data_IF_072364347214
#
_entry.id   IF_072364347214
#
_cell.length_a   1.000
_cell.length_b   1.000
_cell.length_c   1.000
_cell.angle_alpha   90.00
_cell.angle_beta   90.00
_cell.angle_gamma   90.00
#
_symmetry.space_group_name_H-M   'P 1'
#
loop_
_entity.id
_entity.type
_entity.pdbx_description
1 polymer ?
#
# COMPACT_ATOMS: atom_id res chain seq x y z
N UNK A 1 -7.04 11.73 15.72
CA UNK A 1 -8.06 12.12 14.31
C UNK A 1 -8.09 11.18 14.72
N UNK A 2 -9.01 10.15 13.84
CA UNK A 2 -9.16 8.88 13.10
C UNK A 2 -8.58 8.86 11.84
N UNK A 3 -8.21 7.91 11.66
CA UNK A 3 -8.50 7.27 10.30
C UNK A 3 -9.48 6.81 9.97
N UNK A 4 -9.85 7.15 8.39
CA UNK A 4 -10.99 6.44 8.14
C UNK A 4 -10.50 5.68 6.74
N UNK A 5 -10.91 4.69 6.67
CA UNK A 5 -10.42 3.05 6.28
C UNK A 5 -11.11 3.27 5.10
N UNK A 6 -11.19 2.69 3.85
CA UNK A 6 -11.83 2.17 2.92
C UNK A 6 -11.59 0.50 2.20
N UNK A 7 -12.54 -0.20 2.28
CA UNK A 7 -11.84 -1.41 1.96
C UNK A 7 -11.85 -1.67 0.60
N UNK A 8 -10.95 -1.91 0.02
CA UNK A 8 -10.52 -1.63 -1.92
C UNK A 8 -10.41 -3.23 -1.90
N UNK A 9 -10.12 -4.26 -2.79
CA UNK A 9 -9.88 -5.12 -3.84
C UNK A 9 -8.66 -5.49 -4.26
N UNK A 10 -8.19 -6.17 -4.39
CA UNK A 10 -6.81 -6.45 -5.05
C UNK A 10 -7.07 -6.69 -6.19
N UNK A 11 -6.58 -5.85 -7.27
CA UNK A 11 -6.48 -6.67 -8.53
C UNK A 11 -5.71 -7.41 -8.97
N UNK A 12 -4.38 -7.06 -8.99
CA UNK A 12 -3.24 -8.19 -9.24
C UNK A 12 -1.87 -7.51 -8.42
N UNK A 13 -0.71 -8.56 -8.38
CA UNK A 13 0.49 -8.24 -7.59
C UNK A 13 1.16 -8.70 -9.23
N UNK A 14 2.61 -8.14 -9.15
CA UNK A 14 3.85 -8.24 -9.76
C UNK A 14 4.77 -8.55 -9.09
N UNK A 15 5.51 -9.48 -9.25
CA UNK A 15 6.52 -10.15 -8.07
C UNK A 15 7.87 -9.84 -9.17
N UNK A 16 8.79 -8.48 -9.11
CA UNK A 16 9.99 -8.33 -9.78
C UNK A 16 10.88 -8.81 -9.32
N UNK A 17 11.00 -9.17 -7.51
CA UNK A 17 12.19 -10.08 -7.90
C UNK A 17 11.61 -11.27 -6.63
N UNK A 18 12.45 -11.89 -5.91
CA UNK A 18 12.09 -12.73 -4.62
C UNK A 18 11.42 -12.02 -3.67
N UNK A 19 11.93 -10.33 -3.79
CA UNK A 19 11.72 -9.56 -2.28
C UNK A 19 10.61 -8.59 -2.68
N UNK A 20 11.11 -8.45 -3.74
CA UNK A 20 10.23 -6.73 -4.42
C UNK A 20 8.88 -6.91 -5.13
N UNK A 21 7.70 -6.41 -4.79
CA UNK A 21 6.78 -6.82 -5.29
C UNK A 21 5.95 -5.44 -5.51
N UNK A 22 4.83 -5.24 -6.31
CA UNK A 22 4.30 -4.39 -6.30
C UNK A 22 2.90 -4.98 -6.45
N UNK A 23 1.73 -4.10 -5.75
CA UNK A 23 0.17 -4.50 -5.88
C UNK A 23 -0.65 -3.33 -6.24
N UNK A 24 -1.68 -3.93 -6.91
CA UNK A 24 -2.23 -2.81 -7.51
C UNK A 24 -3.97 -3.00 -7.15
N UNK A 25 -5.03 -2.30 -6.54
CA UNK A 25 -5.95 -2.18 -5.73
C UNK A 25 -7.00 -1.39 -6.40
N UNK A 26 -7.97 -1.35 -6.17
CA UNK A 26 -9.17 -0.31 -6.43
C UNK A 26 -8.97 0.81 -5.91
N UNK A 27 -9.41 2.34 -6.97
CA UNK A 27 -8.93 3.14 -6.56
C UNK A 27 -10.31 3.96 -5.95
N UNK A 28 -10.32 3.86 -4.71
CA UNK A 28 -11.24 4.57 -4.04
C UNK A 28 -11.06 5.42 -2.92
N UNK A 29 -10.32 6.41 -3.65
CA UNK A 29 -9.61 7.34 -2.56
C UNK A 29 -9.59 9.02 -3.51
N UNK A 30 -9.99 9.89 -2.93
CA UNK A 30 -9.85 11.18 -3.47
C UNK A 30 -8.85 11.43 -4.31
N UNK A 31 -8.60 11.82 -5.38
CA UNK A 31 -7.83 12.77 -6.06
C UNK A 31 -6.14 12.90 -5.05
N UNK A 32 -4.96 12.26 -5.84
CA UNK A 32 -4.06 12.55 -5.10
C UNK A 32 -2.41 13.08 -6.15
N UNK A 33 -1.68 13.22 -5.44
CA UNK A 33 -0.45 13.78 -6.59
C UNK A 33 0.50 12.43 -6.09
N UNK A 34 1.15 12.30 -7.45
CA UNK A 34 2.29 11.27 -7.93
C UNK A 34 3.19 11.31 -6.56
N UNK A 35 3.78 10.11 -6.07
CA UNK A 35 4.74 10.25 -4.45
C UNK A 35 3.84 10.61 -3.50
N UNK A 36 2.83 10.70 -3.22
CA UNK A 36 2.11 10.89 -2.00
C UNK A 36 1.85 9.43 -1.48
N UNK A 37 1.69 9.26 -0.11
CA UNK A 37 1.73 7.94 1.09
C UNK A 37 0.38 7.54 0.94
N UNK A 38 -0.12 6.80 0.98
CA UNK A 38 -1.04 5.98 1.83
C UNK A 38 -1.00 5.25 2.66
N UNK A 39 -1.44 4.48 3.79
CA UNK A 39 -1.50 3.59 4.37
C UNK A 39 -2.24 2.44 4.11
N UNK A 40 -1.85 0.99 3.80
CA UNK A 40 -2.44 -0.04 3.77
C UNK A 40 -2.41 -1.35 4.70
N UNK A 41 -3.90 -1.57 5.18
CA UNK A 41 -3.77 -2.37 6.52
C UNK A 41 -4.63 -3.71 5.97
N UNK A 42 -4.04 -4.95 7.09
CA UNK A 42 -4.83 -5.65 7.22
C UNK A 42 -5.85 -6.45 8.39
N UNK A 43 -6.63 -6.75 8.27
CA UNK A 43 -7.20 -7.40 10.09
C UNK A 43 -6.59 -8.42 10.02
N UNK A 44 -5.66 -8.73 11.17
CA UNK A 44 -5.08 -9.53 11.56
C UNK A 44 -4.91 -9.49 13.56
N UNK A 45 -5.84 -11.49 13.27
CA UNK A 45 -6.01 -11.75 14.55
C UNK A 45 -7.00 -10.70 15.54
N UNK A 46 -7.75 -10.07 14.72
CA UNK A 46 -8.97 -8.62 15.43
C UNK A 46 -7.89 -7.72 15.28
N UNK A 47 -6.99 -7.17 15.07
CA UNK A 47 -6.08 -5.65 15.21
C UNK A 47 -5.69 -5.21 13.81
N UNK A 48 -6.00 -4.07 13.40
CA UNK A 48 -5.75 -3.98 11.75
C UNK A 48 -4.40 -3.37 11.77
N UNK A 49 -3.45 -4.02 11.48
CA UNK A 49 -2.25 -3.91 11.04
C UNK A 49 -1.76 -2.83 9.62
N UNK A 50 -0.85 -1.88 9.86
CA UNK A 50 -0.88 -1.16 8.82
C UNK A 50 0.54 -0.47 8.25
N UNK A 51 0.79 0.00 7.35
CA UNK A 51 1.99 0.20 7.13
C UNK A 51 1.78 1.45 6.35
N UNK A 52 2.63 2.62 5.76
CA UNK A 52 2.55 3.53 4.47
C UNK A 52 3.50 3.10 3.68
N UNK A 53 3.01 3.41 2.37
CA UNK A 53 3.70 2.72 1.16
C UNK A 53 3.27 4.33 0.49
N UNK A 54 4.14 4.78 -0.68
CA UNK A 54 4.20 5.87 -1.62
C UNK A 54 3.74 5.25 -2.87
N UNK A 55 2.41 5.65 -3.25
CA UNK A 55 1.98 5.72 -4.59
C UNK A 55 2.66 5.48 -5.38
N UNK A 56 2.75 4.63 -6.02
CA UNK A 56 3.61 4.83 -7.64
C UNK A 56 2.92 5.17 -8.63
N UNK A 57 1.54 4.41 -8.73
CA UNK A 57 0.49 4.91 -9.97
C UNK A 57 0.34 6.16 -10.19
N UNK A 58 -0.10 6.92 -11.49
CA UNK A 58 0.02 8.05 -11.81
C UNK A 58 -1.08 8.38 -11.16
N UNK A 59 -1.79 9.44 -11.09
CA UNK A 59 -3.31 9.93 -10.43
C UNK A 59 -4.34 9.86 -11.66
N UNK A 60 -4.10 9.93 -12.61
CA UNK A 60 -5.03 9.66 -13.86
C UNK A 60 -5.18 7.96 -14.05
N UNK A 61 -4.00 7.36 -13.36
CA UNK A 61 -4.75 5.46 -13.51
C UNK A 61 -6.18 5.31 -13.14
N UNK A 62 -6.60 4.22 -13.67
CA UNK A 62 -7.85 3.77 -12.98
C UNK A 62 -7.53 2.40 -11.77
N UNK A 63 -6.40 2.73 -10.98
CA UNK A 63 -6.05 1.85 -9.58
C UNK A 63 -5.09 2.65 -9.06
N UNK A 64 -4.84 2.10 -7.95
CA UNK A 64 -3.94 2.30 -7.26
C UNK A 64 -2.42 1.20 -7.31
N UNK A 65 -1.46 1.91 -7.36
CA UNK A 65 -0.57 0.54 -6.94
C UNK A 65 0.56 1.14 -5.63
N UNK A 66 1.17 0.38 -5.59
CA UNK A 66 2.62 0.86 -4.17
C UNK A 66 3.56 -0.14 -4.64
N UNK A 67 4.45 -0.41 -4.25
CA UNK A 67 5.95 -1.08 -4.04
C UNK A 67 5.73 -1.57 -2.71
N UNK A 68 5.83 -2.77 -2.29
CA UNK A 68 6.62 -3.44 -0.82
C UNK A 68 7.52 -4.37 -1.33
N UNK A 69 8.73 -4.25 0.08
CA UNK A 69 9.42 -5.58 0.00
C UNK A 69 8.79 -6.43 0.99
N UNK A 70 8.85 -7.54 0.72
CA UNK A 70 8.65 -8.94 1.71
C UNK A 70 9.29 -9.28 2.52
N UNK A 71 8.92 -8.87 3.71
CA UNK A 71 9.93 -8.99 4.89
C UNK A 71 9.32 -10.17 5.34
N UNK A 72 10.35 -11.35 5.54
CA UNK A 72 9.79 -12.80 6.04
C UNK A 72 9.39 -12.42 7.46
N UNK A 73 9.88 -11.57 8.45
CA UNK A 73 9.62 -11.23 9.72
C UNK A 73 8.64 -10.73 10.09
N UNK A 74 8.46 -9.45 8.72
CA UNK A 74 7.53 -8.44 9.01
C UNK A 74 5.90 -9.04 9.39
N UNK A 75 5.28 -7.93 10.36
CA UNK A 75 3.76 -7.93 10.68
C UNK A 75 2.92 -8.00 9.46
N UNK A 76 3.13 -7.48 8.37
CA UNK A 76 2.23 -6.88 7.21
C UNK A 76 2.30 -7.59 5.90
N UNK A 77 3.76 -7.18 5.38
CA UNK A 77 4.23 -7.94 3.95
C UNK A 77 4.46 -9.58 3.96
N UNK A 78 4.38 -10.39 4.77
CA UNK A 78 4.01 -11.78 4.47
C UNK A 78 2.51 -12.08 4.06
N UNK A 79 1.67 -11.15 4.92
CA UNK A 79 0.15 -11.71 4.73
C UNK A 79 -0.22 -10.85 3.05
N UNK A 80 -0.04 -9.35 3.01
CA UNK A 80 0.37 -8.77 1.33
C UNK A 80 0.50 -9.81 0.56
N UNK A 81 1.45 -10.62 0.91
CA UNK A 81 2.18 -11.17 -0.49
C UNK A 81 1.43 -12.41 -0.56
N UNK A 82 0.41 -12.87 0.01
CA UNK A 82 -0.62 -13.78 0.28
C UNK A 82 -1.80 -13.57 -0.51
N UNK A 83 -2.03 -12.66 -0.73
CA UNK A 83 -3.41 -11.52 -1.50
C UNK A 83 -3.35 -12.74 -2.78
N UNK A 84 -4.48 -12.90 -3.29
CA UNK A 84 -5.06 -13.14 -4.61
C UNK A 84 -5.96 -11.86 -5.12
N UNK A 85 -6.12 -11.70 -6.39
CA UNK A 85 -7.31 -10.84 -7.28
C UNK A 85 -8.64 -11.37 -6.23
N UNK A 86 -9.23 -9.93 -6.04
CA UNK A 86 -10.50 -9.68 -5.16
C UNK A 86 -10.23 -9.88 -3.96
N UNK A 87 -8.99 -10.21 -2.97
CA UNK A 87 -8.98 -10.45 -1.32
C UNK A 87 -9.19 -8.74 -1.63
N UNK A 88 -9.87 -8.95 0.08
CA UNK A 88 -9.64 -7.59 0.30
C UNK A 88 -8.39 -6.65 1.32
N UNK A 89 -8.14 -5.47 1.13
CA UNK A 89 -7.08 -4.77 2.02
C UNK A 89 -7.73 -3.09 2.48
N UNK A 90 -7.56 -2.91 3.66
CA UNK A 90 -7.98 -1.63 3.65
C UNK A 90 -6.67 -0.48 3.52
N UNK A 91 -7.56 0.42 3.47
CA UNK A 91 -6.73 1.76 2.28
C UNK A 91 -7.09 3.15 3.36
N UNK A 92 -6.21 4.01 3.93
CA UNK A 92 -6.59 5.20 4.17
C UNK A 92 -7.46 5.94 3.01
N UNK A 93 -8.41 6.36 3.65
CA UNK A 93 -9.39 7.11 2.74
C UNK A 93 -8.49 8.55 1.99
N UNK A 94 -7.47 8.55 2.07
CA UNK A 94 -6.80 9.71 1.35
C UNK A 94 -5.39 9.69 1.19
N UNK A 95 -4.65 9.97 0.55
CA UNK A 95 -3.20 10.49 0.43
C UNK A 95 -2.79 11.33 1.21
N UNK A 96 -1.90 11.41 1.70
CA UNK A 96 -0.83 13.10 2.34
C UNK A 96 0.32 12.22 2.35
N UNK A 97 0.78 13.74 2.32
CA UNK A 97 2.02 14.20 2.38
C UNK A 97 3.21 13.77 1.52
N UNK A 98 4.15 13.51 1.20
CA UNK A 98 5.02 12.95 0.54
C UNK A 98 5.99 11.60 1.77
N UNK A 99 5.65 10.25 1.41
CA UNK A 99 6.88 9.58 2.03
C UNK A 99 7.92 10.17 2.01
N UNK A 100 8.58 10.84 2.11
CA UNK A 100 9.82 11.43 1.60
C UNK A 100 10.44 10.84 2.91
N UNK A 101 10.92 9.85 3.32
CA UNK A 101 12.21 9.69 3.91
C UNK A 101 13.10 11.01 3.50
N UNK A 102 13.30 12.31 4.32
CA UNK A 102 14.03 13.26 3.73
C UNK A 102 15.69 12.04 2.92
N UNK A 103 15.91 12.56 2.33
CA UNK A 103 16.45 11.69 1.22
C UNK A 103 18.29 11.75 2.12
N UNK A 104 18.24 13.03 2.76
CA UNK A 104 19.44 12.97 3.77
C UNK A 104 19.34 11.67 4.69
N UNK A 105 18.40 10.83 5.15
CA UNK A 105 18.27 9.87 6.22
C UNK A 105 17.79 8.67 5.28
N UNK A 106 17.96 8.67 4.26
CA UNK A 106 18.37 7.55 3.23
C UNK A 106 19.89 6.91 2.83
N UNK A 107 20.33 6.91 3.71
CA UNK A 107 21.28 6.67 3.19
C UNK A 107 21.42 4.94 2.75
N UNK A 108 21.22 5.03 1.54
CA UNK A 108 21.23 3.29 1.04
C UNK A 108 22.56 3.59 0.34
#
# INVERSE_FOLDING_TARGET
MAINWIESKVIDQTRWTDDLVSIRFEKNIPPYIAGQFTKIGLKLDGDLVSRPYSLVSAPHEDFLEVIYVNVPDGKLTPHLHKLDTNDSIFVMDKASGFFIMDLSLIHI
#
